data_IF_058004375944
#
_entry.id   IF_058004375944
#
_cell.length_a   1.000
_cell.length_b   1.000
_cell.length_c   1.000
_cell.angle_alpha   90.00
_cell.angle_beta   90.00
_cell.angle_gamma   90.00
#
_symmetry.space_group_name_H-M   'P 1'
#
loop_
_entity.id
_entity.type
_entity.pdbx_description
1 polymer ?
#
# COMPACT_ATOMS: atom_id res chain seq x y z
N UNK A 1 -5.53 -19.60 -0.50
CA UNK A 1 -4.80 -19.48 -2.24
C UNK A 1 -5.16 -17.95 -2.87
N UNK A 2 -6.64 -18.49 -3.43
CA UNK A 2 -7.44 -17.27 -3.64
C UNK A 2 -7.34 -15.97 -3.58
N UNK A 3 -7.26 -15.50 -2.37
CA UNK A 3 -6.80 -14.00 -1.11
C UNK A 3 -5.22 -13.70 -1.71
N UNK A 4 -4.67 -14.54 -2.15
CA UNK A 4 -3.24 -13.53 -2.10
C UNK A 4 -3.24 -13.56 -3.28
N UNK A 5 -3.61 -14.03 -4.39
CA UNK A 5 -3.73 -13.38 -5.98
C UNK A 5 -4.50 -12.53 -6.08
N UNK A 6 -5.81 -12.28 -5.12
CA UNK A 6 -6.48 -11.15 -5.43
C UNK A 6 -5.55 -9.94 -5.16
N UNK A 7 -4.86 -10.09 -3.88
CA UNK A 7 -4.14 -8.99 -3.32
C UNK A 7 -2.73 -8.89 -4.09
N UNK A 8 -2.30 -9.93 -5.09
CA UNK A 8 -1.39 -9.41 -6.14
C UNK A 8 -1.36 -8.53 -7.06
N UNK A 9 -2.72 -8.47 -7.41
CA UNK A 9 -3.11 -8.12 -8.68
C UNK A 9 -3.08 -6.74 -8.68
N UNK A 10 -2.77 -5.69 -7.65
CA UNK A 10 -2.41 -4.48 -7.18
C UNK A 10 -1.18 -4.22 -7.63
N UNK A 11 -0.34 -5.14 -6.80
CA UNK A 11 1.25 -5.15 -6.72
C UNK A 11 1.79 -5.24 -8.24
N UNK A 12 1.07 -6.22 -9.06
CA UNK A 12 1.65 -6.61 -10.37
C UNK A 12 0.99 -5.42 -11.19
N UNK A 13 -0.17 -4.83 -11.43
CA UNK A 13 -0.32 -3.56 -11.99
C UNK A 13 0.59 -2.37 -11.60
N UNK A 14 0.78 -2.12 -10.45
CA UNK A 14 1.47 -0.82 -10.15
C UNK A 14 3.18 -1.40 -10.88
N UNK A 15 3.88 -1.98 -10.45
CA UNK A 15 5.17 -2.34 -10.94
C UNK A 15 4.74 -2.33 -12.61
N UNK A 16 3.70 -3.09 -13.63
CA UNK A 16 3.89 -2.97 -14.89
C UNK A 16 3.55 -1.36 -15.28
N UNK A 17 2.69 -0.62 -14.23
CA UNK A 17 2.91 0.60 -15.32
C UNK A 17 4.36 1.25 -14.95
N UNK A 18 5.06 0.67 -13.61
CA UNK A 18 5.98 1.28 -13.16
C UNK A 18 7.31 0.89 -14.46
N UNK A 19 7.26 0.00 -14.95
CA UNK A 19 8.15 -1.06 -15.91
C UNK A 19 8.03 0.01 -17.48
N UNK A 20 6.49 0.03 -17.24
CA UNK A 20 6.34 0.54 -18.66
C UNK A 20 6.54 1.83 -18.91
N UNK A 21 6.54 2.63 -18.03
CA UNK A 21 7.12 4.43 -18.45
C UNK A 21 8.06 4.62 -17.96
N UNK A 22 9.18 3.88 -16.81
CA UNK A 22 10.62 4.02 -16.53
C UNK A 22 11.48 2.98 -17.08
N UNK A 23 11.35 1.79 -17.51
CA UNK A 23 11.85 0.44 -17.32
C UNK A 23 12.85 0.21 -16.33
N UNK A 24 12.23 0.53 -15.22
CA UNK A 24 12.55 -0.22 -13.93
C UNK A 24 11.47 -0.67 -12.67
N UNK A 25 12.18 -1.96 -12.01
CA UNK A 25 11.57 -2.61 -11.43
C UNK A 25 11.89 -1.46 -9.64
N UNK A 26 12.62 -1.24 -9.60
CA UNK A 26 13.15 -0.52 -8.18
C UNK A 26 12.43 0.95 -7.96
N UNK A 27 11.25 0.89 -7.39
CA UNK A 27 10.01 1.95 -7.08
C UNK A 27 11.09 2.87 -6.22
N UNK A 28 11.97 2.27 -5.32
CA UNK A 28 12.82 3.61 -4.40
C UNK A 28 13.31 4.23 -5.00
N UNK A 29 14.40 4.05 -6.55
CA UNK A 29 14.97 4.99 -7.17
C UNK A 29 14.55 6.37 -8.05
N UNK A 30 13.22 5.66 -8.13
CA UNK A 30 12.71 6.58 -9.17
C UNK A 30 12.20 8.17 -8.55
N UNK A 31 11.97 9.23 -9.47
CA UNK A 31 12.04 10.57 -8.73
C UNK A 31 10.77 10.45 -7.60
N UNK A 32 11.11 11.69 -6.67
CA UNK A 32 9.87 11.68 -5.82
C UNK A 32 8.10 11.89 -6.37
N UNK A 33 8.29 12.77 -7.44
CA UNK A 33 6.87 13.02 -7.95
C UNK A 33 5.85 11.76 -8.77
N UNK A 34 7.28 11.03 -9.55
CA UNK A 34 7.01 9.42 -9.87
C UNK A 34 6.54 8.65 -8.74
N UNK A 35 7.09 8.57 -7.85
CA UNK A 35 7.26 7.67 -6.82
C UNK A 35 5.68 8.28 -5.91
N UNK A 36 5.54 9.56 -6.15
CA UNK A 36 4.24 9.61 -5.26
C UNK A 36 3.10 8.99 -6.36
N UNK A 37 2.97 9.12 -8.02
CA UNK A 37 1.86 8.69 -8.78
C UNK A 37 2.11 6.79 -8.14
N UNK A 38 3.16 6.57 -8.53
CA UNK A 38 3.31 4.91 -8.29
C UNK A 38 2.56 4.69 -7.42
N UNK A 39 2.95 5.54 -6.14
CA UNK A 39 2.14 5.08 -4.60
C UNK A 39 0.78 4.79 -4.46
N UNK A 40 0.43 6.03 -5.00
CA UNK A 40 -1.20 6.09 -5.19
C UNK A 40 -1.80 4.97 -6.08
N UNK A 41 -1.08 4.90 -7.35
CA UNK A 41 -1.78 3.71 -8.04
C UNK A 41 -1.78 2.70 -7.15
N UNK A 42 -0.79 2.11 -6.57
CA UNK A 42 -0.91 0.86 -5.94
C UNK A 42 -1.51 1.09 -4.43
N UNK A 43 -1.91 2.14 -3.74
CA UNK A 43 -2.74 1.80 -2.66
C UNK A 43 -4.44 2.16 -3.47
N UNK A 44 -4.30 2.92 -4.58
CA UNK A 44 -5.68 3.06 -4.91
C UNK A 44 -6.40 1.91 -5.44
N UNK A 45 -5.53 0.69 -6.06
CA UNK A 45 -6.14 -0.47 -6.80
C UNK A 45 -6.06 -1.52 -5.52
N UNK A 46 -5.09 -1.56 -4.62
CA UNK A 46 -5.20 -2.38 -3.49
C UNK A 46 -6.25 -2.41 -2.65
N UNK A 47 -6.84 -0.95 -2.44
CA UNK A 47 -8.07 -0.76 -2.13
C UNK A 47 -9.53 -0.90 -2.47
N UNK A 48 -9.20 -1.11 -4.25
CA UNK A 48 -10.01 -1.76 -4.67
C UNK A 48 -10.36 -3.41 -4.50
N UNK A 49 -9.05 -3.91 -3.98
CA UNK A 49 -8.44 -5.31 -4.18
C UNK A 49 -9.41 -5.86 -2.98
N UNK A 50 -9.26 -5.13 -1.59
CA UNK A 50 -9.89 -5.00 -0.45
C UNK A 50 -11.34 -4.54 -0.50
N UNK A 51 -11.81 -4.41 -1.32
CA UNK A 51 -13.25 -3.23 -1.51
C UNK A 51 -14.54 -4.99 -1.96
N UNK A 52 -13.71 -5.59 -3.22
CA UNK A 52 -14.10 -6.91 -4.29
C UNK A 52 -14.38 -7.72 -2.88
N UNK A 53 -13.37 -8.08 -2.42
CA UNK A 53 -12.61 -9.09 -1.24
C UNK A 53 -14.07 -8.64 0.25
N UNK A 54 -14.26 -7.97 0.61
CA UNK A 54 -15.70 -7.65 0.96
C UNK A 54 -17.04 -7.58 0.57
N UNK A 55 -16.80 -7.19 -0.14
CA UNK A 55 -18.50 -7.80 -0.79
C UNK A 55 -18.99 -9.05 -1.10
N UNK A 56 -17.70 -9.84 -0.95
CA UNK A 56 -17.96 -11.21 -0.87
C UNK A 56 -18.36 -12.04 0.55
N UNK A 57 -18.68 -11.02 1.32
CA UNK A 57 -18.89 -11.34 2.92
C UNK A 57 -17.57 -11.65 3.70
N UNK A 58 -16.78 -11.82 2.99
CA UNK A 58 -15.65 -12.14 3.77
C UNK A 58 -14.80 -11.15 4.90
N UNK A 59 -14.38 -11.63 5.81
CA UNK A 59 -13.65 -10.82 6.62
C UNK A 59 -12.44 -10.23 6.06
N UNK A 60 -12.10 -8.98 6.46
CA UNK A 60 -10.40 -8.40 6.43
C UNK A 60 -9.86 -9.44 6.61
N UNK A 61 -9.45 -10.44 6.02
CA UNK A 61 -8.12 -11.13 6.30
C UNK A 61 -6.78 -10.74 7.01
N UNK A 62 -6.38 -11.65 7.82
CA UNK A 62 -4.76 -11.26 7.94
C UNK A 62 -4.14 -10.85 6.82
N UNK A 63 -4.08 -11.54 5.74
CA UNK A 63 -3.52 -10.99 4.36
C UNK A 63 -3.56 -9.93 3.87
N UNK A 64 -4.73 -9.48 3.87
CA UNK A 64 -5.04 -8.04 3.75
C UNK A 64 -4.23 -7.19 4.39
N UNK A 65 -3.99 -7.17 5.90
CA UNK A 65 -3.42 -6.47 6.77
C UNK A 65 -2.05 -6.59 6.58
N UNK A 66 -1.73 -7.52 5.88
CA UNK A 66 -0.23 -8.12 5.83
C UNK A 66 0.46 -7.32 4.15
N UNK A 67 -0.64 -7.14 3.39
CA UNK A 67 -0.27 -6.10 2.39
C UNK A 67 -0.46 -4.66 2.73
N UNK A 68 -1.43 -4.28 3.28
CA UNK A 68 -1.41 -3.00 3.72
C UNK A 68 0.10 -2.67 4.53
N UNK A 69 0.35 -3.22 5.53
CA UNK A 69 1.76 -3.11 6.01
C UNK A 69 2.93 -3.23 5.31
N UNK A 70 3.20 -3.38 4.20
CA UNK A 70 4.31 -4.00 3.02
C UNK A 70 3.92 -2.72 2.00
N UNK A 71 3.17 -2.11 1.90
CA UNK A 71 2.38 -1.28 1.13
C UNK A 71 3.65 0.12 2.32
N UNK A 72 2.72 -0.26 3.26
CA UNK A 72 2.90 1.10 4.08
C UNK A 72 4.54 1.38 4.33
N UNK A 73 5.33 -0.25 4.73
CA UNK A 73 6.62 -0.17 4.95
C UNK A 73 7.38 0.55 3.53
N UNK A 74 7.04 -0.15 1.84
CA UNK A 74 7.37 0.83 1.19
C UNK A 74 7.32 2.08 0.74
N UNK A 75 6.13 2.79 1.23
CA UNK A 75 6.32 4.38 1.79
C UNK A 75 7.22 4.55 2.60
N UNK A 76 7.41 3.73 4.18
CA UNK A 76 8.18 4.77 4.47
C UNK A 76 10.00 4.50 4.41
N UNK A 77 10.39 3.35 3.71
CA UNK A 77 11.55 3.19 3.00
C UNK A 77 11.87 4.16 2.00
N UNK A 78 10.82 4.85 1.32
CA UNK A 78 10.85 6.18 0.59
C UNK A 78 11.24 7.34 1.46
N UNK A 79 10.32 7.39 2.61
CA UNK A 79 9.99 8.49 3.19
C UNK A 79 11.53 8.72 3.84
N UNK A 80 12.11 8.08 4.33
CA UNK A 80 13.77 7.83 5.26
C UNK A 80 14.27 8.41 4.13
N UNK A 81 14.80 7.81 2.77
CA UNK A 81 15.54 8.53 1.87
C UNK A 81 15.23 9.68 1.81
N UNK A 82 13.71 10.07 1.52
CA UNK A 82 13.59 11.84 0.97
C UNK A 82 14.26 12.42 2.24
N UNK A 83 14.00 12.17 3.28
CA UNK A 83 14.47 13.07 4.49
C UNK A 83 15.74 12.81 4.81
N UNK A 84 16.69 11.95 4.72
CA UNK A 84 18.58 12.17 4.10
C UNK A 84 18.96 12.77 3.25
N UNK A 85 18.08 12.77 2.14
CA UNK A 85 18.63 14.01 0.98
C UNK A 85 18.05 14.90 0.84
N UNK A 86 17.24 15.32 2.05
CA UNK A 86 16.63 16.95 2.09
C UNK A 86 15.69 17.10 1.11
N UNK A 87 14.99 16.44 0.96
CA UNK A 87 13.95 16.57 -0.18
C UNK A 87 12.31 16.99 0.41
N UNK A 88 11.63 17.49 -0.02
CA UNK A 88 9.94 17.50 0.21
C UNK A 88 9.46 16.75 0.00
N UNK A 89 8.90 15.70 1.41
CA UNK A 89 8.55 14.57 1.59
C UNK A 89 6.81 14.87 1.72
N UNK A 90 6.19 16.10 1.72
CA UNK A 90 4.98 16.61 2.50
C UNK A 90 3.91 15.48 2.29
N UNK A 91 3.65 15.29 1.10
CA UNK A 91 2.65 14.76 0.47
C UNK A 91 2.51 13.36 0.66
N UNK A 92 4.14 12.38 0.42
CA UNK A 92 4.22 11.19 1.33
C UNK A 92 3.90 11.04 2.20
N UNK A 93 4.62 12.10 3.75
CA UNK A 93 4.07 11.84 4.65
C UNK A 93 3.01 11.77 5.08
N UNK A 94 2.13 13.11 4.57
CA UNK A 94 0.41 13.04 4.29
C UNK A 94 -0.40 11.69 4.17
N UNK A 95 -0.35 10.96 3.40
CA UNK A 95 -0.21 9.31 2.71
C UNK A 95 0.00 8.57 3.80
N UNK A 96 1.06 8.69 4.10
CA UNK A 96 1.36 7.13 5.29
C UNK A 96 0.33 7.15 6.57
N UNK A 97 0.49 8.44 7.23
CA UNK A 97 -0.01 9.29 8.19
C UNK A 97 -2.07 8.64 8.11
N UNK A 98 -1.82 8.76 6.76
CA UNK A 98 -3.70 8.44 6.72
C UNK A 98 -3.74 6.60 6.12
N UNK A 99 -2.89 6.10 6.02
CA UNK A 99 -2.52 4.82 5.68
C UNK A 99 -2.54 3.97 7.19
N UNK A 100 -1.68 4.74 8.18
CA UNK A 100 -1.49 4.36 9.92
C UNK A 100 -2.72 4.14 10.51
N UNK A 101 -3.58 5.24 10.25
CA UNK A 101 -4.82 5.65 10.77
C UNK A 101 -5.54 4.45 10.04
N UNK A 102 -6.05 4.31 9.20
CA UNK A 102 -6.54 3.04 8.62
C UNK A 102 -6.12 1.81 8.77
N UNK A 103 -4.79 1.27 9.15
CA UNK A 103 -5.03 0.08 9.77
C UNK A 103 -4.45 -0.09 10.83
N UNK A 104 -4.48 0.76 11.32
CA UNK A 104 -4.87 1.26 12.85
C UNK A 104 -6.20 0.92 13.45
N UNK A 105 -7.28 1.06 12.59
CA UNK A 105 -8.98 0.98 12.51
C UNK A 105 -9.44 -0.36 12.43
N UNK A 106 -8.38 -1.39 11.47
CA UNK A 106 -8.85 -2.38 11.04
C UNK A 106 -8.14 -3.44 12.20
N UNK A 107 -7.03 -3.13 12.59
CA UNK A 107 -6.44 -4.07 13.01
C UNK A 107 -7.15 -4.18 14.94
N UNK A 108 -7.99 -2.76 15.17
CA UNK A 108 -8.50 -2.91 16.25
C UNK A 108 -9.76 -3.41 16.33
N UNK A 109 -10.33 -3.57 15.11
CA UNK A 109 -11.67 -4.47 14.76
C UNK A 109 -11.34 -6.26 14.56
N UNK A 110 -10.22 -6.55 14.39
CA UNK A 110 -9.45 -7.95 14.60
C UNK A 110 -9.38 -8.17 15.56
N UNK A 111 -9.34 -7.70 16.54
CA UNK A 111 -8.60 -7.84 17.84
C UNK A 111 -10.17 -7.77 18.46
N UNK A 112 -11.05 -7.20 18.98
CA UNK A 112 -12.11 -6.81 19.17
C UNK A 112 -13.08 -8.03 18.81
N UNK A 113 -12.95 -9.05 17.48
CA UNK A 113 -13.60 -9.79 16.97
C UNK A 113 -13.46 -11.50 17.77
N UNK A 114 -12.03 -10.95 17.87
CA UNK A 114 -11.18 -12.18 18.17
C UNK A 114 -11.75 -12.79 20.10
N UNK A 115 -12.19 -11.82 20.61
CA UNK A 115 -11.96 -11.54 22.29
C UNK A 115 -13.78 -12.01 22.33
N UNK A 116 -14.48 -12.08 21.58
CA UNK A 116 -15.83 -12.55 21.70
C UNK A 116 -16.06 -13.86 21.32
#
# INVERSE_FOLDING_TARGET
MKKIIIHSIPVAVSWAWLYANYATLNPIDIKGPVFLKFYIILLLTSYVSVFILKSDKETVSKISLSFLILIFALGAVKLIRGIILEKPVGFLLMILFVEAIIASVIMSHDVKDKIK
#
